data_IF_989064657836
#
_entry.id   IF_989064657836
#
_cell.length_a   1.000
_cell.length_b   1.000
_cell.length_c   1.000
_cell.angle_alpha   90.00
_cell.angle_beta   90.00
_cell.angle_gamma   90.00
#
_symmetry.space_group_name_H-M   'P 1'
#
loop_
_entity.id
_entity.type
_entity.pdbx_description
1 polymer ?
#
# COMPACT_ATOMS: atom_id res chain seq x y z
N UNK A 1 13.27 -6.29 1.83
CA UNK A 1 12.60 -7.74 1.98
C UNK A 1 11.58 -7.77 0.93
N UNK A 2 11.32 -9.24 0.75
CA UNK A 2 10.19 -9.77 -0.29
C UNK A 2 9.41 -10.37 0.47
N UNK A 3 8.19 -10.09 -0.06
CA UNK A 3 7.15 -11.44 0.62
C UNK A 3 6.23 -11.43 -0.50
N UNK A 4 5.18 -12.66 -0.46
CA UNK A 4 4.21 -12.64 -1.22
C UNK A 4 3.62 -11.99 -1.19
N UNK A 5 2.18 -12.13 -2.12
CA UNK A 5 1.63 -10.64 -2.31
C UNK A 5 0.36 -11.22 -1.51
N UNK A 6 0.02 -11.94 -0.66
CA UNK A 6 -0.54 -12.75 0.52
C UNK A 6 -0.20 -12.73 1.77
N UNK A 7 -1.00 -12.24 2.51
CA UNK A 7 -0.65 -12.29 4.22
C UNK A 7 -1.77 -13.00 4.90
N UNK A 8 -1.14 -13.71 5.91
CA UNK A 8 -2.55 -14.55 6.94
C UNK A 8 -3.27 -13.28 7.45
N UNK A 9 -4.66 -14.28 7.13
CA UNK A 9 -5.81 -13.66 8.10
C UNK A 9 -5.89 -12.99 9.01
N UNK A 10 -5.11 -13.68 10.06
CA UNK A 10 -5.08 -13.55 11.57
C UNK A 10 -4.17 -11.78 11.94
N UNK A 11 -3.10 -12.12 10.99
CA UNK A 11 -2.48 -10.85 11.06
C UNK A 11 -2.97 -9.45 10.05
N UNK A 12 -4.07 -10.08 9.07
CA UNK A 12 -4.65 -8.85 8.87
C UNK A 12 -5.49 -8.19 9.90
N UNK A 13 -6.35 -8.99 10.17
CA UNK A 13 -7.18 -8.72 11.02
C UNK A 13 -6.80 -7.93 12.33
N UNK A 14 -5.72 -8.68 12.92
CA UNK A 14 -5.07 -7.72 13.72
C UNK A 14 -4.08 -6.30 13.63
N UNK A 15 -3.90 -6.10 12.12
CA UNK A 15 -3.79 -4.69 11.20
C UNK A 15 -5.17 -4.36 11.80
N UNK A 16 -6.24 -4.22 11.61
CA UNK A 16 -7.40 -3.22 11.69
C UNK A 16 -7.62 -2.88 10.51
N UNK A 17 -7.10 -3.25 9.26
CA UNK A 17 -7.60 -2.84 8.39
C UNK A 17 -9.27 -3.04 7.92
N UNK A 18 -9.49 -4.34 8.14
CA UNK A 18 -11.29 -4.23 7.59
C UNK A 18 -11.96 -3.44 8.38
N UNK A 19 -11.57 -3.26 9.71
CA UNK A 19 -12.02 -1.65 10.48
C UNK A 19 -12.02 -0.69 9.83
N UNK A 20 -11.11 -0.23 9.10
CA UNK A 20 -11.35 0.93 8.21
C UNK A 20 -11.49 1.22 6.46
N UNK A 21 -11.25 -0.35 6.11
CA UNK A 21 -10.98 -0.11 4.55
C UNK A 21 -11.81 -2.08 4.35
N UNK A 22 -13.01 -2.28 4.20
CA UNK A 22 -13.60 -3.28 4.54
C UNK A 22 -13.57 -3.57 2.82
N UNK A 23 -13.86 -2.56 2.08
CA UNK A 23 -14.38 -2.43 0.77
C UNK A 23 -13.31 -2.67 0.07
N UNK A 24 -12.00 -2.55 0.18
CA UNK A 24 -10.47 -2.55 -0.45
C UNK A 24 -10.59 -4.12 -0.13
N UNK A 25 -10.83 -4.78 0.75
CA UNK A 25 -10.33 -6.15 0.91
C UNK A 25 -10.33 -7.03 0.18
N UNK A 26 -9.46 -7.64 -0.26
CA UNK A 26 -9.41 -9.24 -1.50
C UNK A 26 -9.18 -10.48 -0.51
N UNK A 27 -10.22 -11.27 -0.72
CA UNK A 27 -10.22 -12.60 0.10
C UNK A 27 -9.68 -13.73 -1.12
N UNK A 28 -9.11 -14.78 -0.24
CA UNK A 28 -8.73 -15.84 -1.14
C UNK A 28 -9.16 -17.09 -0.98
N UNK A 29 -10.33 -17.87 -2.03
CA UNK A 29 -10.68 -18.74 -2.02
C UNK A 29 -10.39 -20.38 -2.55
N UNK A 30 -10.80 -21.19 -2.24
CA UNK A 30 -10.08 -22.73 -2.76
C UNK A 30 -11.30 -23.51 -2.40
N UNK A 31 -11.16 -24.91 -3.42
CA UNK A 31 -12.11 -25.86 -3.51
C UNK A 31 -11.12 -26.62 -2.17
N UNK A 32 -12.56 -26.38 -1.46
CA UNK A 32 -11.78 -27.68 -0.14
C UNK A 32 -13.08 -29.01 -0.23
N UNK A 33 -13.65 -29.36 -1.05
CA UNK A 33 -14.98 -30.47 -1.24
C UNK A 33 -14.28 -31.87 -1.23
N UNK A 34 -15.10 -32.74 -1.10
CA UNK A 34 -14.95 -34.28 -1.56
C UNK A 34 -15.32 -34.22 -3.24
N UNK A 35 -14.45 -35.54 -3.47
CA UNK A 35 -14.62 -36.35 -4.64
C UNK A 35 -16.77 -36.36 -4.94
N UNK A 36 -17.29 -36.52 -4.70
CA UNK A 36 -18.76 -36.38 -4.75
C UNK A 36 -18.76 -34.60 -4.50
N UNK A 37 -18.38 -33.81 -4.30
CA UNK A 37 -18.77 -32.16 -4.35
C UNK A 37 -17.58 -31.80 -5.46
N UNK A 38 -16.76 -32.46 -5.86
CA UNK A 38 -16.29 -32.25 -7.33
C UNK A 38 -17.17 -32.39 -8.37
N UNK A 39 -18.05 -33.60 -8.61
CA UNK A 39 -18.55 -33.79 -9.70
C UNK A 39 -19.84 -33.26 -9.75
N UNK A 40 -20.17 -32.46 -8.43
CA UNK A 40 -21.61 -31.46 -8.77
C UNK A 40 -20.77 -30.19 -8.87
N UNK A 41 -19.68 -29.76 -8.75
CA UNK A 41 -19.23 -28.26 -9.30
C UNK A 41 -19.07 -28.73 -11.19
N UNK A 42 -18.19 -29.60 -11.15
CA UNK A 42 -18.32 -30.17 -13.13
C UNK A 42 -19.58 -30.32 -13.46
N UNK A 43 -20.60 -30.65 -12.79
CA UNK A 43 -22.13 -30.79 -13.41
C UNK A 43 -23.00 -29.56 -13.68
N UNK A 44 -22.65 -28.49 -12.47
CA UNK A 44 -22.92 -27.29 -12.60
C UNK A 44 -22.18 -26.26 -13.54
N UNK A 45 -20.54 -26.87 -13.62
CA UNK A 45 -20.05 -26.21 -15.23
C UNK A 45 -20.80 -26.46 -16.11
N UNK A 46 -21.14 -27.93 -16.50
CA UNK A 46 -21.38 -28.52 -17.67
C UNK A 46 -23.09 -28.11 -18.02
N UNK A 47 -23.54 -27.70 -17.46
CA UNK A 47 -24.81 -26.32 -17.39
C UNK A 47 -24.86 -25.27 -17.30
N UNK A 48 -23.69 -24.41 -17.66
CA UNK A 48 -23.29 -23.56 -16.98
C UNK A 48 -23.67 -22.08 -15.95
N UNK A 49 -23.78 -23.25 -15.06
CA UNK A 49 -24.19 -22.25 -13.76
C UNK A 49 -22.98 -21.82 -12.77
N UNK A 50 -23.05 -21.64 -11.77
CA UNK A 50 -21.87 -20.81 -11.13
C UNK A 50 -21.49 -22.02 -10.11
N UNK A 51 -20.16 -21.92 -10.09
CA UNK A 51 -19.50 -23.01 -9.47
C UNK A 51 -18.45 -22.29 -8.21
N UNK A 52 -18.92 -21.05 -8.22
CA UNK A 52 -17.67 -20.56 -6.80
C UNK A 52 -18.12 -20.68 -5.79
N UNK A 53 -19.74 -21.26 -5.50
CA UNK A 53 -20.15 -22.11 -4.56
C UNK A 53 -19.62 -23.16 -3.48
N UNK A 54 -18.75 -24.00 -4.54
CA UNK A 54 -17.94 -24.60 -4.20
C UNK A 54 -16.50 -24.61 -3.49
N UNK A 55 -16.06 -23.55 -3.52
CA UNK A 55 -15.07 -22.70 -3.31
C UNK A 55 -15.23 -21.75 -1.73
N UNK A 56 -14.11 -22.17 -0.93
CA UNK A 56 -14.27 -21.80 0.66
C UNK A 56 -13.15 -20.66 0.74
N UNK A 57 -13.27 -19.81 1.83
CA UNK A 57 -12.42 -18.62 2.22
C UNK A 57 -11.50 -19.85 2.65
N UNK A 58 -9.92 -19.01 2.45
CA UNK A 58 -8.83 -19.81 3.20
C UNK A 58 -8.63 -18.92 4.16
N UNK A 59 -7.33 -19.20 5.22
CA UNK A 59 -6.86 -18.03 6.02
C UNK A 59 -5.93 -17.36 5.56
N UNK A 60 -6.11 -17.06 4.64
CA UNK A 60 -4.98 -15.95 3.46
C UNK A 60 -5.99 -14.93 2.99
N UNK A 61 -5.23 -13.91 2.94
CA UNK A 61 -6.08 -12.52 1.92
C UNK A 61 -4.69 -11.81 1.39
N UNK A 62 -5.19 -11.00 0.20
CA UNK A 62 -4.65 -10.36 -0.37
C UNK A 62 -4.03 -9.65 0.09
N UNK A 63 -2.48 -8.86 -0.39
CA UNK A 63 -1.67 -7.89 0.40
C UNK A 63 -2.18 -6.29 0.00
N UNK A 64 -2.64 -6.04 1.16
CA UNK A 64 -3.13 -4.20 0.64
C UNK A 64 -2.52 -3.32 0.43
N UNK A 65 -0.72 -3.31 0.57
CA UNK A 65 0.40 -2.74 0.63
C UNK A 65 1.21 -3.09 1.14
N UNK A 66 2.29 -3.02 0.44
CA UNK A 66 3.89 -3.82 0.72
C UNK A 66 4.36 -3.82 2.19
N UNK A 67 3.65 -2.69 2.74
CA UNK A 67 4.12 -2.82 4.68
C UNK A 67 3.75 -3.66 5.40
N UNK A 68 2.85 -3.84 5.09
CA UNK A 68 1.67 -4.73 5.79
C UNK A 68 2.34 -5.77 6.46
N UNK A 69 2.79 -7.25 5.60
CA UNK A 69 3.91 -8.42 5.99
C UNK A 69 5.20 -7.80 6.77
N UNK A 70 5.70 -6.47 6.50
CA UNK A 70 6.71 -6.16 7.86
C UNK A 70 6.14 -6.31 9.06
N UNK A 71 5.38 -5.64 9.78
CA UNK A 71 4.91 -5.48 10.96
C UNK A 71 4.82 -6.75 11.99
N UNK A 72 4.54 -7.93 11.51
CA UNK A 72 4.43 -9.11 12.00
C UNK A 72 5.92 -9.74 12.17
N UNK A 73 6.63 -9.26 11.56
CA UNK A 73 7.91 -9.86 11.42
C UNK A 73 8.83 -8.56 12.87
N UNK A 74 8.63 -7.60 12.68
CA UNK A 74 9.15 -6.85 13.50
C UNK A 74 8.18 -6.79 15.39
N UNK A 75 7.51 -7.52 15.44
CA UNK A 75 7.44 -8.04 16.77
C UNK A 75 8.35 -8.01 17.71
N UNK A 76 8.60 -8.19 19.13
CA UNK A 76 9.27 -7.72 19.93
C UNK A 76 9.72 -6.29 20.34
N UNK A 77 11.40 -6.64 20.78
CA UNK A 77 11.87 -5.67 21.24
C UNK A 77 12.65 -4.86 19.94
N UNK A 78 12.83 -3.57 19.25
CA UNK A 78 13.60 -3.32 19.23
C UNK A 78 15.07 -2.40 18.95
N UNK A 79 16.36 -2.90 18.07
CA UNK A 79 17.21 -2.18 18.53
C UNK A 79 17.18 -0.56 18.85
N UNK A 80 18.27 0.07 19.68
CA UNK A 80 17.81 1.33 20.00
C UNK A 80 17.87 2.53 18.42
N UNK A 81 18.38 1.79 17.23
CA UNK A 81 18.34 2.74 16.08
C UNK A 81 17.21 2.65 15.56
N UNK A 82 16.61 2.06 16.41
CA UNK A 82 14.75 1.14 15.24
C UNK A 82 15.15 0.22 14.27
N UNK A 83 13.71 0.39 13.04
CA UNK A 83 14.28 -0.76 12.04
C UNK A 83 13.93 0.23 10.73
N UNK A 84 14.95 0.01 9.95
CA UNK A 84 14.63 0.54 8.44
C UNK A 84 14.61 -0.50 7.41
N UNK A 85 13.07 -0.57 6.84
CA UNK A 85 12.89 -1.70 6.03
C UNK A 85 12.85 -1.47 4.39
N UNK A 86 13.07 -1.98 3.98
CA UNK A 86 12.50 -1.73 2.16
C UNK A 86 12.01 -2.81 1.79
N UNK A 87 10.85 -2.47 1.54
CA UNK A 87 9.87 -3.88 0.74
C UNK A 87 9.13 -3.54 -0.88
N UNK A 88 9.28 -4.29 -1.32
CA UNK A 88 8.81 -4.37 -2.26
C UNK A 88 7.56 -5.41 -2.56
N UNK A 89 6.23 -5.50 -3.29
CA UNK A 89 5.07 -6.43 -3.17
C UNK A 89 4.70 -6.02 -4.12
N UNK A 90 3.57 -7.07 -4.50
CA UNK A 90 1.90 -6.67 -5.34
C UNK A 90 1.41 -6.20 -4.14
N UNK A 91 0.32 -5.71 -4.36
CA UNK A 91 -0.75 -5.27 -3.85
C UNK A 91 -1.94 -5.82 -4.61
N UNK A 92 -3.19 -5.81 -3.81
CA UNK A 92 -4.55 -5.69 -4.51
C UNK A 92 -5.39 -4.28 -3.22
N UNK A 93 -6.55 -4.11 -3.94
CA UNK A 93 -7.25 -3.09 -3.33
C UNK A 93 -8.71 -3.20 -4.41
N UNK A 94 -9.50 -4.06 -4.03
CA UNK A 94 -11.04 -3.58 -4.43
C UNK A 94 -11.35 -2.95 -5.00
N UNK A 95 -10.97 -1.79 -6.05
CA UNK A 95 -11.42 -0.62 -6.19
C UNK A 95 -11.35 -0.20 -7.95
N UNK A 96 -12.74 -1.54 -8.59
CA UNK A 96 -13.18 -1.11 -9.83
C UNK A 96 -13.06 0.17 -10.23
N UNK A 97 -12.23 0.56 -11.65
CA UNK A 97 -12.22 2.47 -11.80
C UNK A 97 -11.87 1.94 -13.64
N UNK A 98 -12.62 3.30 -14.28
CA UNK A 98 -12.05 3.32 -15.29
C UNK A 98 -10.77 4.08 -15.89
N UNK A 99 -10.53 4.36 -14.36
CA UNK A 99 -9.29 5.41 -14.38
C UNK A 99 -8.14 4.84 -14.59
N UNK A 100 -7.19 4.77 -15.18
CA UNK A 100 -6.03 3.90 -15.98
C UNK A 100 -4.80 3.88 -14.62
N UNK A 101 -4.90 5.21 -13.40
CA UNK A 101 -3.91 5.03 -12.29
C UNK A 101 -4.87 4.42 -11.26
N UNK A 102 -5.60 3.39 -11.14
CA UNK A 102 -6.91 3.07 -10.37
C UNK A 102 -6.50 1.55 -10.40
N UNK A 103 -5.58 1.02 -10.74
CA UNK A 103 -5.56 -0.58 -10.82
C UNK A 103 -5.57 -1.34 -9.41
N UNK A 104 -6.65 -2.50 -9.59
CA UNK A 104 -6.98 -3.42 -8.69
C UNK A 104 -5.68 -3.99 -8.12
N UNK A 105 -4.46 -4.74 -8.74
CA UNK A 105 -3.60 -5.11 -8.58
C UNK A 105 -2.57 -4.53 -9.57
N UNK A 106 -1.48 -4.25 -8.58
CA UNK A 106 0.07 -3.17 -8.73
C UNK A 106 1.00 -3.47 -7.80
N UNK A 107 2.09 -3.38 -8.02
CA UNK A 107 3.30 -3.24 -7.37
C UNK A 107 3.58 -1.58 -6.25
N UNK A 108 3.72 -1.84 -5.11
CA UNK A 108 3.94 -0.82 -4.40
C UNK A 108 5.40 -1.36 -3.80
N UNK A 109 6.46 -0.18 -3.71
CA UNK A 109 7.93 -0.39 -3.30
C UNK A 109 7.77 0.66 -1.99
N UNK A 110 8.28 0.54 -0.82
CA UNK A 110 8.13 0.97 0.08
C UNK A 110 9.21 1.13 1.27
N UNK A 111 9.47 2.09 2.06
CA UNK A 111 10.67 2.28 2.91
C UNK A 111 9.92 2.23 4.31
N UNK A 112 10.12 1.52 5.27
CA UNK A 112 9.00 1.40 6.76
C UNK A 112 10.38 1.73 7.87
N UNK A 113 9.85 2.25 8.44
CA UNK A 113 10.62 3.31 9.62
C UNK A 113 9.93 2.53 10.73
N UNK A 114 10.86 1.77 11.81
CA UNK A 114 9.70 1.74 13.07
C UNK A 114 11.29 2.15 13.93
N UNK A 115 10.58 2.51 15.48
CA UNK A 115 11.08 3.57 16.13
C UNK A 115 10.56 3.98 17.66
N UNK A 116 11.65 4.61 18.25
CA UNK A 116 10.92 6.19 19.36
C UNK A 116 10.03 7.01 18.33
N UNK A 117 9.13 7.66 18.81
CA UNK A 117 8.10 8.77 18.03
C UNK A 117 8.98 9.93 17.04
N UNK A 118 9.89 10.08 17.86
CA UNK A 118 10.65 11.71 16.93
C UNK A 118 11.58 10.75 16.09
N UNK A 119 12.50 10.39 15.88
CA UNK A 119 13.32 9.44 14.88
C UNK A 119 12.68 8.79 14.24
N UNK A 120 11.10 8.27 13.79
CA UNK A 120 10.28 8.03 12.89
C UNK A 120 9.89 9.06 12.75
N UNK A 121 9.30 10.22 13.18
CA UNK A 121 8.54 11.59 12.86
C UNK A 121 9.93 12.43 11.90
N UNK A 122 10.68 12.15 12.12
CA UNK A 122 12.34 13.12 11.91
C UNK A 122 12.03 12.46 10.46
N UNK A 123 12.57 10.48 10.65
CA UNK A 123 12.39 10.71 8.95
C UNK A 123 11.56 10.46 7.92
N UNK A 124 10.22 10.32 8.60
CA UNK A 124 9.33 10.69 7.79
C UNK A 124 9.51 12.16 7.03
N UNK A 125 9.51 13.29 7.95
CA UNK A 125 9.27 14.60 7.52
C UNK A 125 10.50 14.49 6.05
N UNK A 126 11.96 14.18 6.13
CA UNK A 126 13.54 14.24 5.80
C UNK A 126 12.61 13.45 4.31
N UNK A 127 11.96 12.56 4.27
CA UNK A 127 11.24 12.14 2.64
C UNK A 127 10.58 13.25 2.15
N UNK A 128 10.03 14.04 2.79
CA UNK A 128 9.06 15.09 1.88
C UNK A 128 9.72 15.74 0.76
N UNK A 129 11.39 16.76 1.03
CA UNK A 129 12.27 16.79 0.09
C UNK A 129 12.80 16.08 -0.78
N UNK A 130 13.14 14.95 0.05
CA UNK A 130 13.61 13.37 -1.03
C UNK A 130 12.60 13.40 -2.29
N UNK A 131 11.67 12.88 -1.82
CA UNK A 131 10.70 12.52 -2.98
C UNK A 131 9.79 13.54 -3.61
N UNK A 132 10.15 14.77 -3.51
CA UNK A 132 10.44 16.07 -4.00
C UNK A 132 11.11 16.67 -5.53
N UNK A 133 12.55 16.24 -4.61
CA UNK A 133 13.59 16.18 -5.50
C UNK A 133 13.93 15.10 -6.74
N UNK A 134 13.32 13.49 -6.23
CA UNK A 134 12.37 12.53 -7.37
C UNK A 134 12.09 12.86 -8.40
N UNK A 135 11.10 13.45 -7.84
CA UNK A 135 9.95 13.90 -8.67
C UNK A 135 10.49 14.83 -9.98
N UNK A 136 11.13 15.89 -9.19
CA UNK A 136 11.80 17.18 -9.87
C UNK A 136 12.48 16.46 -11.26
N UNK A 137 13.71 15.21 -10.21
CA UNK A 137 14.70 14.50 -11.52
C UNK A 137 14.18 14.18 -12.83
N UNK A 138 12.83 13.34 -12.18
CA UNK A 138 12.02 12.61 -13.20
C UNK A 138 11.54 13.26 -14.27
N UNK A 139 11.23 15.13 -13.91
CA UNK A 139 10.85 16.32 -14.83
C UNK A 139 9.41 16.03 -14.92
N UNK A 140 8.74 15.47 -13.66
CA UNK A 140 6.88 15.42 -13.02
C UNK A 140 6.69 16.97 -12.60
N UNK A 141 5.75 16.88 -13.31
CA UNK A 141 4.61 18.25 -12.55
C UNK A 141 3.95 17.72 -11.54
N UNK A 142 4.73 17.56 -9.80
CA UNK A 142 4.24 16.87 -8.76
C UNK A 142 3.51 18.30 -7.86
N UNK A 143 2.63 17.67 -7.16
CA UNK A 143 1.92 18.42 -6.35
C UNK A 143 2.03 17.37 -5.03
N UNK A 144 2.34 18.23 -3.48
CA UNK A 144 2.64 17.68 -2.20
C UNK A 144 1.23 18.42 -1.37
N UNK A 145 0.43 17.45 -1.14
CA UNK A 145 -0.63 17.39 -0.26
C UNK A 145 -0.48 16.91 1.11
N UNK A 146 -1.53 17.40 1.59
CA UNK A 146 -1.98 16.62 2.99
C UNK A 146 -3.61 16.08 2.32
N UNK A 147 -3.18 14.25 2.59
CA UNK A 147 -4.38 12.97 1.98
C UNK A 147 -5.12 12.88 3.48
N UNK A 148 -5.82 12.16 3.00
CA UNK A 148 -6.71 11.34 3.84
C UNK A 148 -6.84 9.57 3.38
N UNK A 149 -7.19 8.57 3.62
CA UNK A 149 -7.56 7.53 3.31
C UNK A 149 -8.81 7.28 3.16
N UNK A 150 -9.52 6.50 2.27
CA UNK A 150 -11.01 6.28 1.88
C UNK A 150 -11.73 5.44 2.93
N UNK A 151 -11.37 5.86 4.15
CA UNK A 151 -11.88 5.07 5.46
C UNK A 151 -13.54 4.65 5.50
N UNK A 152 -14.28 3.73 5.72
CA UNK A 152 -15.61 3.18 5.48
C UNK A 152 -16.35 3.67 6.05
N UNK A 153 -17.76 3.95 6.04
CA UNK A 153 -18.70 4.15 6.96
C UNK A 153 -18.70 5.70 7.84
N UNK A 154 -19.40 5.72 8.56
CA UNK A 154 -19.57 7.01 9.73
C UNK A 154 -18.74 7.77 10.65
N UNK A 155 -17.57 6.79 10.83
CA UNK A 155 -16.41 7.00 11.75
C UNK A 155 -15.32 6.63 11.01
N UNK A 156 -15.16 6.62 9.75
CA UNK A 156 -14.44 7.14 8.99
C UNK A 156 -14.13 8.24 8.40
N UNK A 157 -15.36 8.99 8.41
CA UNK A 157 -15.19 10.16 8.19
C UNK A 157 -14.55 11.09 8.98
N UNK A 158 -14.72 10.90 10.43
CA UNK A 158 -14.26 11.37 11.82
C UNK A 158 -12.61 10.69 11.59
N UNK A 159 -11.97 9.76 11.64
CA UNK A 159 -10.69 9.32 10.93
C UNK A 159 -9.95 9.76 9.81
N UNK A 160 -10.89 10.39 9.04
CA UNK A 160 -10.41 11.40 7.26
C UNK A 160 -10.46 12.24 8.00
N UNK A 161 -11.07 13.14 9.26
CA UNK A 161 -10.85 14.38 9.74
C UNK A 161 -9.72 14.60 10.51
N UNK A 162 -9.67 13.77 11.81
CA UNK A 162 -7.85 13.37 12.54
C UNK A 162 -7.14 13.18 11.27
N UNK A 163 -6.63 12.70 10.63
CA UNK A 163 -5.95 12.14 9.77
C UNK A 163 -5.21 13.44 9.09
N UNK A 164 -6.59 13.93 8.58
CA UNK A 164 -5.86 15.62 8.04
C UNK A 164 -4.91 16.45 8.76
N UNK A 165 -5.79 16.83 9.74
CA UNK A 165 -5.37 17.79 11.01
C UNK A 165 -3.95 17.69 11.51
N UNK A 166 -4.08 16.33 11.78
CA UNK A 166 -2.40 15.77 12.46
C UNK A 166 -1.57 15.61 11.42
N UNK A 167 -1.68 15.84 9.96
CA UNK A 167 -1.11 15.56 8.55
C UNK A 167 -0.36 14.25 8.77
N UNK A 168 -1.15 13.34 9.01
CA UNK A 168 -0.23 11.83 9.33
C UNK A 168 -0.24 11.28 8.01
N UNK A 169 -0.99 12.21 7.14
CA UNK A 169 -0.72 11.23 5.37
C UNK A 169 -0.35 12.70 4.76
N UNK A 170 0.78 12.36 3.86
CA UNK A 170 1.26 13.23 3.00
C UNK A 170 1.22 12.71 1.46
N UNK A 171 0.46 13.11 0.30
CA UNK A 171 0.46 12.43 -0.85
C UNK A 171 1.36 13.76 -2.11
N UNK A 172 2.21 13.05 -2.87
CA UNK A 172 2.53 13.64 -4.48
C UNK A 172 1.91 12.76 -5.16
N UNK A 173 1.36 13.98 -5.87
CA UNK A 173 0.44 13.63 -6.68
C UNK A 173 0.51 14.65 -8.18
N UNK A 174 0.34 13.95 -9.13
CA UNK A 174 0.65 13.97 -11.01
C UNK A 174 -0.80 13.91 -11.95
N UNK A 175 -0.10 14.83 -12.80
CA UNK A 175 -1.75 14.85 -13.67
C UNK A 175 -1.55 12.72 -14.65
N UNK A 176 -2.14 12.32 -14.38
CA UNK A 176 -2.07 11.18 -14.89
C UNK A 176 -3.34 11.14 -16.17
N UNK A 177 -4.37 10.99 -16.03
CA UNK A 177 -5.72 10.84 -16.31
C UNK A 177 -6.74 12.40 -16.69
N UNK A 178 -6.27 12.92 -15.68
CA UNK A 178 -7.10 14.45 -15.25
C UNK A 178 -6.35 15.15 -14.59
N UNK A 179 -6.13 16.73 -15.34
CA UNK A 179 -5.97 17.52 -14.44
C UNK A 179 -6.66 17.87 -12.99
N UNK A 180 -7.81 17.97 -13.26
CA UNK A 180 -8.80 18.36 -12.02
C UNK A 180 -8.67 16.75 -11.09
N UNK A 181 -8.12 15.99 -11.43
CA UNK A 181 -8.21 15.32 -10.26
C UNK A 181 -6.56 14.25 -10.30
N UNK A 182 -5.53 14.85 -9.74
CA UNK A 182 -4.40 14.52 -9.86
C UNK A 182 -4.15 13.00 -9.71
N UNK A 183 -3.61 12.06 -9.52
CA UNK A 183 -3.47 10.48 -8.88
C UNK A 183 -1.89 10.97 -7.95
N UNK A 184 -2.53 10.61 -7.16
CA UNK A 184 -0.92 10.15 -6.25
C UNK A 184 -0.40 9.29 -6.65
N UNK A 185 1.18 9.33 -6.64
CA UNK A 185 2.46 8.37 -7.10
C UNK A 185 3.15 7.88 -5.82
N UNK A 186 3.10 8.54 -5.12
CA UNK A 186 3.63 8.70 -3.55
C UNK A 186 3.03 8.91 -2.48
N UNK A 187 3.41 8.24 -1.07
CA UNK A 187 2.49 8.60 -0.16
C UNK A 187 3.52 8.06 0.88
N UNK A 188 3.53 9.46 1.70
CA UNK A 188 4.34 9.17 3.01
C UNK A 188 3.12 9.10 4.29
N UNK A 189 3.04 8.30 4.88
CA UNK A 189 2.39 7.93 5.98
C UNK A 189 3.61 7.83 7.60
N UNK A 190 2.62 8.29 8.64
CA UNK A 190 3.12 8.17 9.83
C UNK A 190 1.83 7.79 10.60
N UNK A 191 1.92 6.20 11.47
CA UNK A 191 1.03 5.53 11.99
C UNK A 191 0.82 5.31 12.98
N UNK A 192 1.93 6.72 13.52
CA UNK A 192 1.86 6.48 15.13
C UNK A 192 2.19 5.21 15.80
N UNK A 193 1.46 4.89 17.53
CA UNK A 193 1.74 3.58 17.83
C UNK A 193 0.84 2.85 17.45
N UNK A 194 0.04 2.59 16.43
CA UNK A 194 -1.46 1.61 15.97
C UNK A 194 -0.73 0.67 15.25
N UNK A 195 0.64 0.43 14.50
CA UNK A 195 1.08 -1.11 14.23
C UNK A 195 2.05 -1.21 15.43
N UNK A 196 2.58 -0.54 16.35
CA UNK A 196 3.65 -1.12 17.86
C UNK A 196 2.57 -1.59 18.55
N UNK A 197 1.06 -1.30 18.64
CA UNK A 197 0.03 -2.07 19.76
C UNK A 197 -0.20 -3.06 18.61
N UNK A 198 -0.50 -2.75 18.07
CA UNK A 198 -1.15 -3.90 17.00
C UNK A 198 -0.46 -5.20 16.87
N UNK A 199 0.90 -5.23 16.88
CA UNK A 199 1.67 -6.38 16.78
C UNK A 199 3.22 -6.75 17.84
N UNK A 200 2.49 -5.80 18.76
CA UNK A 200 3.36 -5.98 19.75
C UNK A 200 4.65 -5.34 19.40
N UNK A 201 4.88 -4.26 19.08
CA UNK A 201 6.35 -4.08 18.61
C UNK A 201 6.81 -2.86 19.55
N UNK A 202 7.91 -2.67 20.19
CA UNK A 202 8.46 -1.87 21.16
C UNK A 202 9.61 -1.72 20.82
N UNK A 203 10.33 -0.28 21.36
CA UNK A 203 11.17 0.34 21.39
C UNK A 203 12.45 -0.40 22.24
N UNK A 204 13.93 -0.17 22.67
CA UNK A 204 14.55 -0.59 23.05
C UNK A 204 14.08 0.11 24.89
N UNK A 205 13.99 0.94 25.02
CA UNK A 205 13.54 1.35 25.93
C UNK A 205 12.18 1.12 27.32
N UNK A 206 11.50 -0.39 26.30
CA UNK A 206 10.01 -0.65 26.17
C UNK A 206 8.95 -0.18 26.35
N UNK A 207 9.25 1.07 25.48
CA UNK A 207 7.58 1.83 25.21
C UNK A 207 7.12 1.42 23.86
N UNK A 208 6.16 1.82 23.40
CA UNK A 208 5.36 1.14 21.90
C UNK A 208 5.93 1.66 21.02
N UNK A 209 6.39 1.50 20.25
CA UNK A 209 7.61 1.50 18.78
C UNK A 209 5.92 2.59 18.06
N UNK A 210 6.69 3.83 17.58
CA UNK A 210 5.74 4.10 16.34
C UNK A 210 6.23 3.97 14.97
N UNK A 211 5.85 3.79 14.13
CA UNK A 211 6.02 3.65 12.63
C UNK A 211 5.48 4.56 11.85
N UNK A 212 5.75 4.45 10.67
CA UNK A 212 5.98 5.43 9.67
C UNK A 212 6.37 4.60 8.12
N UNK A 213 5.66 5.09 6.94
CA UNK A 213 6.17 4.56 5.62
C UNK A 213 6.00 5.38 4.48
N UNK A 214 7.34 5.13 3.52
CA UNK A 214 6.95 6.05 2.48
C UNK A 214 6.66 5.23 1.14
N UNK A 215 5.67 5.37 0.27
CA UNK A 215 5.37 4.46 -0.58
C UNK A 215 5.17 4.97 -1.87
N UNK A 216 5.61 3.76 -3.22
CA UNK A 216 5.95 4.31 -4.51
C UNK A 216 4.58 3.27 -5.34
N UNK A 217 4.25 3.89 -6.14
CA UNK A 217 3.12 3.34 -6.97
C UNK A 217 3.73 2.89 -8.41
N UNK A 218 4.55 2.07 -8.50
CA UNK A 218 4.79 1.68 -9.47
C UNK A 218 4.65 2.26 -11.06
N UNK A 219 3.44 1.14 -10.76
CA UNK A 219 2.83 1.48 -12.51
C UNK A 219 2.15 2.89 -12.64
N UNK A 220 1.96 3.87 -11.19
CA UNK A 220 1.49 5.69 -11.41
C UNK A 220 2.44 5.87 -11.83
N UNK A 221 3.77 5.12 -11.32
CA UNK A 221 5.02 6.29 -12.07
C UNK A 221 5.24 6.07 -12.99
N UNK A 222 4.94 4.96 -13.75
CA UNK A 222 5.11 4.50 -15.49
C UNK A 222 4.45 5.29 -16.08
N UNK A 223 2.76 5.44 -15.86
CA UNK A 223 2.36 5.91 -16.21
C UNK A 223 2.00 7.50 -16.38
N UNK A 224 2.69 8.14 -14.92
CA UNK A 224 2.86 9.62 -14.94
C UNK A 224 4.51 9.78 -16.37
N UNK A 225 5.58 9.10 -16.08
CA UNK A 225 6.65 9.02 -17.07
C UNK A 225 6.19 8.74 -18.41
N UNK A 226 5.57 8.10 -18.82
CA UNK A 226 5.06 7.75 -20.08
C UNK A 226 3.74 9.28 -20.47
N UNK A 227 3.26 9.44 -19.74
CA UNK A 227 2.05 10.77 -19.60
C UNK A 227 3.08 11.99 -19.74
N UNK A 228 3.70 12.44 -19.39
CA UNK A 228 5.26 13.20 -19.32
C UNK A 228 5.94 13.17 -20.66
N UNK A 229 6.23 12.00 -20.97
CA UNK A 229 7.57 12.05 -21.73
C UNK A 229 7.31 11.17 -23.06
N UNK A 230 5.92 10.88 -23.50
CA UNK A 230 5.61 9.51 -24.07
C UNK A 230 6.26 8.17 -24.24
N UNK A 231 5.73 7.30 -25.13
CA UNK A 231 6.43 6.28 -25.18
C UNK A 231 7.51 5.90 -25.81
N UNK A 232 8.42 6.53 -26.23
CA UNK A 232 9.25 6.63 -27.10
C UNK A 232 10.59 6.90 -26.01
N UNK A 233 11.18 5.99 -25.08
CA UNK A 233 12.50 6.15 -24.08
C UNK A 233 13.60 6.53 -24.17
N UNK A 234 13.78 6.61 -25.93
CA UNK A 234 15.07 6.95 -26.63
C UNK A 234 15.04 8.75 -26.51
N UNK A 235 14.03 9.08 -26.59
CA UNK A 235 13.70 10.72 -26.71
C UNK A 235 13.20 11.75 -25.55
N UNK A 236 13.32 10.47 -24.49
CA UNK A 236 13.13 11.20 -22.91
C UNK A 236 14.52 12.37 -22.68
N UNK A 237 14.58 13.35 -21.96
CA UNK A 237 15.39 14.18 -21.35
C UNK A 237 16.29 13.23 -20.65
N UNK A 238 17.99 13.78 -21.26
CA UNK A 238 19.15 13.10 -20.44
C UNK A 238 18.99 13.15 -19.23
N UNK A 239 18.62 14.07 -18.39
CA UNK A 239 18.45 14.39 -17.02
C UNK A 239 17.86 12.87 -16.43
N UNK A 240 16.43 12.81 -17.10
CA UNK A 240 15.55 11.75 -17.05
C UNK A 240 15.97 10.43 -16.99
N UNK A 241 16.83 10.20 -18.07
CA UNK A 241 17.44 8.95 -18.85
C UNK A 241 18.56 8.68 -17.82
N UNK A 242 19.45 8.98 -17.38
CA UNK A 242 20.53 9.46 -16.63
C UNK A 242 19.60 8.66 -15.20
N UNK A 243 18.72 9.27 -14.30
CA UNK A 243 17.79 9.00 -13.41
C UNK A 243 17.36 8.29 -13.29
N UNK A 244 16.99 7.52 -14.44
CA UNK A 244 17.03 6.08 -14.56
C UNK A 244 17.65 5.06 -14.61
N UNK A 245 18.80 5.29 -14.90
CA UNK A 245 19.76 4.30 -15.45
C UNK A 245 19.25 4.11 -16.99
N UNK A 246 18.57 4.35 -17.86
CA UNK A 246 18.72 4.25 -19.04
C UNK A 246 19.20 4.29 -20.05
#
# INVERSE_FOLDING_TARGET
>A
MRFPPIVNRADFERSGYLQSFPHLAGTIHSFAGSEPAHRRMMDTIATGGDWSAAFLATPLVLTPAACYPVYPVLTGSLPRSGRLVDVMSYCFRHEPSEDPGRMQMFRMHEHVRAGDPETVTAWRESWIARAESLTAALGLQAHTGVASDPFFGRGGKLLAVNQRDQRLKLEISVCIASEQQPTAIISLNYHQNHFGEAFAITTAEGGIAHTACVGFGLERLALALFRRHGFDRQKWPDTVRKALEL
#
